data_IF_335296964261
#
_entry.id   IF_335296964261
#
_cell.length_a   1.000
_cell.length_b   1.000
_cell.length_c   1.000
_cell.angle_alpha   90.00
_cell.angle_beta   90.00
_cell.angle_gamma   90.00
#
_symmetry.space_group_name_H-M   'P 1'
#
loop_
_entity.id
_entity.type
_entity.pdbx_description
1 polymer ?
#
# COMPACT_ATOMS: atom_id res chain seq x y z
N UNK A 1 27.60 10.15 17.99
CA UNK A 1 26.55 10.67 16.63
C UNK A 1 25.95 9.09 16.11
N UNK A 2 25.10 9.25 16.22
CA UNK A 2 24.15 7.71 15.44
C UNK A 2 23.80 8.27 14.33
N UNK A 3 24.90 7.65 13.25
CA UNK A 3 24.51 7.71 11.87
C UNK A 3 23.06 6.48 11.35
N UNK A 4 22.28 7.46 11.45
CA UNK A 4 21.30 6.74 10.23
C UNK A 4 21.29 5.67 9.30
N UNK A 5 21.49 4.70 9.15
CA UNK A 5 21.63 3.54 8.01
C UNK A 5 20.27 4.38 7.53
N UNK A 6 21.08 4.52 6.01
CA UNK A 6 19.92 4.79 4.77
C UNK A 6 20.34 4.06 3.82
N UNK A 7 19.36 3.58 2.83
CA UNK A 7 19.74 2.78 1.36
C UNK A 7 20.08 3.37 0.42
N UNK A 8 19.95 3.20 -1.00
CA UNK A 8 20.33 3.55 -2.31
C UNK A 8 19.47 4.54 -2.31
N UNK A 9 18.30 4.78 -1.71
CA UNK A 9 16.69 5.64 -2.23
C UNK A 9 16.95 6.80 -0.90
N UNK A 10 18.40 7.13 -0.73
CA UNK A 10 18.30 7.55 1.15
C UNK A 10 16.94 7.64 1.90
N UNK A 11 16.75 6.46 2.34
CA UNK A 11 15.42 6.15 3.29
C UNK A 11 16.32 5.12 4.00
N UNK A 12 15.66 5.42 5.38
CA UNK A 12 15.94 4.87 6.54
C UNK A 12 14.83 4.20 6.94
N UNK A 13 14.50 3.07 7.93
CA UNK A 13 13.63 2.28 8.48
C UNK A 13 13.04 2.67 10.19
N UNK A 14 12.75 3.11 10.67
CA UNK A 14 11.96 3.18 12.18
C UNK A 14 11.19 2.42 12.57
N UNK A 15 11.23 1.47 13.73
CA UNK A 15 10.29 0.42 14.15
C UNK A 15 9.46 1.54 15.55
N UNK A 16 8.16 1.87 15.49
CA UNK A 16 7.65 2.46 16.72
C UNK A 16 6.55 1.70 17.03
N UNK A 17 6.12 2.10 18.05
CA UNK A 17 5.21 1.09 18.94
C UNK A 17 3.89 1.02 18.15
N UNK A 18 3.84 2.00 16.78
CA UNK A 18 2.18 1.99 16.35
C UNK A 18 2.66 1.56 14.59
N UNK A 19 3.84 1.08 14.35
CA UNK A 19 4.02 0.31 13.24
C UNK A 19 5.41 0.86 13.00
N UNK A 20 5.80 0.65 11.42
CA UNK A 20 6.83 0.57 10.56
C UNK A 20 6.59 1.89 9.77
N UNK A 21 8.14 2.97 9.99
CA UNK A 21 8.09 4.39 9.34
C UNK A 21 9.05 3.93 8.25
N UNK A 22 8.87 4.37 6.92
CA UNK A 22 10.13 5.04 6.36
C UNK A 22 10.68 6.40 6.48
N UNK A 23 11.35 6.79 6.62
CA UNK A 23 12.38 8.54 7.00
C UNK A 23 13.08 8.93 5.67
N UNK A 24 13.46 9.88 5.91
CA UNK A 24 14.57 10.54 5.06
C UNK A 24 15.20 11.78 5.82
N UNK A 25 16.68 11.96 4.84
CA UNK A 25 17.61 12.76 5.84
C UNK A 25 17.24 14.26 5.91
N UNK A 26 16.10 14.76 4.73
CA UNK A 26 14.85 16.11 5.07
C UNK A 26 13.73 15.66 6.15
N UNK A 27 14.12 15.09 7.00
CA UNK A 27 13.40 14.41 8.44
C UNK A 27 11.84 14.43 8.23
N UNK A 28 11.91 13.87 7.01
CA UNK A 28 10.27 13.11 6.28
C UNK A 28 10.28 11.99 7.16
N UNK A 29 9.05 11.76 7.45
CA UNK A 29 8.70 10.46 8.12
C UNK A 29 7.36 9.99 7.82
N UNK A 30 7.04 8.76 6.91
CA UNK A 30 5.96 7.95 7.09
C UNK A 30 5.90 6.88 7.60
N UNK A 31 4.14 6.31 8.28
CA UNK A 31 4.24 5.24 8.32
C UNK A 31 3.57 4.39 7.17
N UNK A 32 3.96 2.90 7.22
CA UNK A 32 3.71 2.08 5.68
C UNK A 32 3.13 1.32 6.26
N UNK A 33 2.71 0.48 5.49
CA UNK A 33 2.04 -1.44 6.08
C UNK A 33 3.52 -1.82 6.08
N UNK A 34 2.99 -3.29 7.27
CA UNK A 34 3.81 -3.86 7.89
C UNK A 34 3.99 -5.24 7.08
N UNK A 35 5.23 -5.46 6.25
CA UNK A 35 5.58 -6.61 5.15
C UNK A 35 6.95 -7.65 5.58
N UNK A 36 6.35 -8.73 5.86
CA UNK A 36 7.12 -9.35 5.86
C UNK A 36 8.72 -8.94 7.20
N UNK A 37 7.86 -8.65 8.26
CA UNK A 37 8.49 -8.07 9.58
C UNK A 37 9.27 -6.87 9.46
N UNK A 38 9.04 -5.83 8.03
CA UNK A 38 9.90 -4.81 8.12
C UNK A 38 9.14 -3.74 7.18
N UNK A 39 9.61 -2.37 6.59
CA UNK A 39 8.33 -1.57 6.23
C UNK A 39 7.87 -2.39 4.70
N UNK A 40 7.36 -2.05 4.31
CA UNK A 40 6.37 -2.73 2.76
C UNK A 40 7.05 -1.91 1.52
N UNK A 41 8.22 -2.76 0.57
CA UNK A 41 8.99 -2.40 -0.29
C UNK A 41 8.00 -1.58 -1.49
N UNK A 42 8.77 -0.92 -1.61
CA UNK A 42 8.50 0.28 -2.96
C UNK A 42 8.47 -0.81 -4.63
N UNK A 43 7.26 -0.99 -5.01
CA UNK A 43 7.02 -1.59 -6.16
C UNK A 43 6.98 -0.19 -7.20
N UNK A 44 7.49 -0.68 -8.10
CA UNK A 44 7.33 0.87 -9.30
C UNK A 44 7.23 1.94 -8.81
N UNK A 45 8.13 1.92 -7.88
CA UNK A 45 8.39 3.41 -7.26
C UNK A 45 7.18 4.16 -6.57
N UNK A 46 6.35 2.85 -5.84
CA UNK A 46 5.33 3.13 -4.87
C UNK A 46 5.21 2.41 -3.24
N UNK A 47 5.00 2.68 -2.76
CA UNK A 47 5.03 1.79 -1.38
C UNK A 47 3.80 2.11 -0.37
N UNK A 48 3.05 0.96 -0.24
CA UNK A 48 1.77 0.89 0.50
C UNK A 48 1.77 2.06 2.19
N UNK A 49 1.28 3.29 2.04
CA UNK A 49 1.38 3.83 3.57
C UNK A 49 0.03 3.68 4.66
N UNK A 50 0.39 3.56 5.47
CA UNK A 50 -1.33 3.35 6.49
C UNK A 50 -1.35 4.60 7.46
N UNK A 51 -2.70 5.38 7.47
CA UNK A 51 -3.12 6.31 7.74
C UNK A 51 -4.58 5.80 8.41
N UNK A 52 -4.65 6.35 10.10
CA UNK A 52 -6.18 6.12 10.11
C UNK A 52 -6.62 5.13 9.81
N UNK A 53 -6.19 3.95 9.71
CA UNK A 53 -6.02 2.49 9.16
C UNK A 53 -6.86 2.35 7.67
N UNK A 54 -6.41 3.62 6.95
CA UNK A 54 -6.51 3.19 5.10
C UNK A 54 -5.76 3.01 4.69
N UNK A 55 -5.40 2.53 3.70
CA UNK A 55 -4.25 2.59 2.62
C UNK A 55 -4.14 3.34 1.55
N UNK A 56 -2.88 4.06 1.50
CA UNK A 56 -2.97 4.64 0.29
C UNK A 56 -1.45 4.46 -0.49
N UNK A 57 -0.51 5.19 -1.39
CA UNK A 57 0.79 4.81 -1.63
C UNK A 57 1.27 6.83 -1.47
N UNK A 58 2.79 6.38 -1.17
CA UNK A 58 3.72 7.41 -1.17
C UNK A 58 4.91 6.60 -2.22
N UNK A 59 5.49 7.84 -2.92
CA UNK A 59 6.70 7.80 -3.75
C UNK A 59 8.10 7.64 -2.56
N UNK A 60 9.22 7.49 -3.28
CA UNK A 60 10.39 7.27 -2.50
C UNK A 60 10.94 8.94 -1.57
N UNK A 61 9.85 9.97 -2.22
CA UNK A 61 10.39 11.26 -1.89
C UNK A 61 9.84 11.54 -0.21
N UNK A 62 8.65 10.39 -0.06
CA UNK A 62 7.74 10.32 1.28
C UNK A 62 6.69 11.32 0.98
N UNK A 63 6.17 11.72 -0.37
CA UNK A 63 5.05 11.92 -0.78
C UNK A 63 4.57 11.34 -0.63
N UNK A 64 2.81 11.94 -0.44
CA UNK A 64 1.61 10.82 -0.86
C UNK A 64 1.05 11.34 -2.16
N UNK A 65 1.30 10.13 -2.99
CA UNK A 65 0.60 10.08 -4.84
C UNK A 65 -0.54 9.77 -4.67
N UNK A 66 -1.32 8.68 -3.65
CA UNK A 66 -2.52 8.61 -4.11
C UNK A 66 -3.08 8.16 -2.25
N UNK A 67 -4.22 9.37 -1.69
CA UNK A 67 -4.63 9.13 -0.12
C UNK A 67 -4.95 8.32 -0.04
N UNK A 68 -4.78 7.74 1.36
CA UNK A 68 -5.07 6.45 2.36
C UNK A 68 -6.56 6.69 2.42
N UNK A 69 -7.49 6.31 1.50
CA UNK A 69 -8.70 5.90 1.77
C UNK A 69 -9.23 4.31 1.07
N UNK A 70 -8.39 3.36 1.07
CA UNK A 70 -8.82 1.79 0.85
C UNK A 70 -8.75 1.26 2.26
N UNK A 71 -9.50 0.39 2.53
CA UNK A 71 -9.32 -0.93 3.42
C UNK A 71 -8.42 -1.31 3.18
N UNK A 72 -8.21 -1.58 2.62
CA UNK A 72 -6.72 -2.54 1.77
C UNK A 72 -6.69 -2.45 0.27
N UNK A 73 -5.10 -2.75 0.18
CA UNK A 73 -5.01 -2.31 -1.46
C UNK A 73 -3.04 -3.27 -1.58
N UNK A 74 -3.35 -3.61 -3.01
CA UNK A 74 -1.86 -4.49 -2.92
C UNK A 74 -0.62 -3.58 -3.91
N UNK A 75 0.44 -4.36 -3.53
CA UNK A 75 1.11 -3.31 -4.52
C UNK A 75 1.24 -3.10 -5.96
N UNK A 76 1.34 -2.10 -6.42
CA UNK A 76 1.54 -1.72 -7.94
C UNK A 76 2.09 -2.66 -8.57
N UNK A 77 1.90 -3.43 -9.89
CA UNK A 77 2.20 -4.37 -10.56
C UNK A 77 1.73 -4.26 -12.25
N UNK A 78 2.63 -3.91 -12.95
CA UNK A 78 1.83 -3.45 -14.58
C UNK A 78 1.47 -2.50 -14.30
N UNK A 79 1.85 -1.67 -13.68
CA UNK A 79 0.95 -0.24 -13.71
C UNK A 79 -0.07 -0.08 -13.04
N UNK A 80 -0.91 -1.08 -12.01
CA UNK A 80 -1.80 -1.40 -11.58
C UNK A 80 -1.98 -1.96 -10.10
N UNK A 81 -3.02 -1.32 -9.45
CA UNK A 81 -3.24 -1.67 -7.75
C UNK A 81 -4.47 -2.76 -8.04
N UNK A 82 -4.92 -3.34 -7.54
CA UNK A 82 -6.25 -3.82 -6.90
C UNK A 82 -6.21 -3.26 -5.55
N UNK A 83 -7.81 -2.66 -5.61
CA UNK A 83 -7.97 -1.91 -3.80
C UNK A 83 -9.36 -2.07 -3.68
N UNK A 84 -9.40 -2.45 -2.26
CA UNK A 84 -10.76 -2.43 -1.58
C UNK A 84 -11.35 -2.08 -0.73
N UNK A 85 -12.64 -1.30 -0.81
CA UNK A 85 -13.61 -0.73 0.72
C UNK A 85 -14.15 -1.84 1.02
N UNK A 86 -14.25 -1.68 2.32
CA UNK A 86 -14.64 -2.71 3.50
C UNK A 86 -14.95 -4.22 3.04
N UNK A 87 -13.48 -4.34 2.61
CA UNK A 87 -12.95 -5.67 3.01
C UNK A 87 -12.11 -5.67 4.62
N UNK A 88 -12.29 -7.28 5.18
CA UNK A 88 -11.80 -7.08 6.65
C UNK A 88 -11.05 -8.61 6.56
N UNK A 89 -9.41 -7.93 6.98
CA UNK A 89 -8.98 -9.55 7.69
C UNK A 89 -9.43 -10.49 8.06
N UNK A 90 -9.44 -11.51 7.38
CA UNK A 90 -9.87 -12.89 7.90
C UNK A 90 -8.37 -13.53 8.10
N UNK A 91 -8.29 -14.09 8.97
CA UNK A 91 -7.34 -15.52 9.65
C UNK A 91 -7.67 -16.74 8.37
N UNK A 92 -6.97 -17.26 7.70
CA UNK A 92 -7.53 -18.72 7.16
C UNK A 92 -6.28 -19.78 7.52
N UNK A 93 -6.72 -20.59 8.55
CA UNK A 93 -5.20 -21.36 8.74
C UNK A 93 -4.27 -20.52 9.37
N UNK A 94 -3.41 -20.52 8.70
CA UNK A 94 -1.28 -20.17 8.92
C UNK A 94 -1.85 -18.69 7.82
N UNK A 95 -2.86 -17.91 7.42
CA UNK A 95 -2.70 -17.17 6.51
C UNK A 95 -4.02 -16.07 6.72
N UNK A 96 -3.47 -14.52 6.56
CA UNK A 96 -4.33 -13.42 6.31
C UNK A 96 -4.91 -13.30 4.81
N UNK A 97 -6.44 -13.57 4.66
CA UNK A 97 -6.81 -13.20 3.54
C UNK A 97 -8.12 -12.07 3.74
N UNK A 98 -8.13 -11.23 2.65
CA UNK A 98 -8.88 -9.98 2.77
C UNK A 98 -10.33 -10.50 2.12
N UNK A 99 -11.37 -10.58 3.06
CA UNK A 99 -12.26 -10.96 2.58
C UNK A 99 -13.45 -10.04 2.82
N UNK A 100 -14.86 -10.10 1.74
CA UNK A 100 -15.90 -9.25 1.78
C UNK A 100 -15.40 -8.11 0.88
N UNK A 101 -16.35 -6.99 0.77
CA UNK A 101 -16.46 -5.88 0.70
C UNK A 101 -16.28 -5.55 -0.77
N UNK A 102 -16.10 -4.44 -1.34
CA UNK A 102 -15.60 -4.22 -2.90
C UNK A 102 -14.59 -3.67 -3.26
N UNK A 103 -14.10 -4.27 -4.56
CA UNK A 103 -12.85 -4.40 -4.96
C UNK A 103 -12.85 -3.87 -6.74
N UNK A 104 -11.92 -2.97 -6.69
CA UNK A 104 -11.52 -2.17 -8.09
C UNK A 104 -10.22 -2.11 -8.27
N UNK A 105 -9.86 -1.61 -9.26
CA UNK A 105 -8.87 -1.45 -9.76
C UNK A 105 -7.73 -0.01 -10.07
N UNK A 106 -7.58 0.56 -9.69
CA UNK A 106 -6.71 1.92 -10.08
C UNK A 106 -5.12 1.64 -10.89
N UNK A 107 -4.84 2.95 -11.51
CA UNK A 107 -3.56 3.15 -12.05
C UNK A 107 -2.88 3.92 -10.96
N UNK A 108 -1.18 3.72 -11.05
CA UNK A 108 -0.43 4.57 -10.59
C UNK A 108 -0.63 6.17 -9.79
N UNK A 109 -1.48 6.99 -10.58
CA UNK A 109 -2.09 8.19 -10.07
C UNK A 109 -3.04 8.29 -9.62
N UNK A 110 -3.84 6.75 -9.23
CA UNK A 110 -4.92 6.74 -8.17
C UNK A 110 -6.16 6.79 -9.15
N UNK A 111 -6.00 7.04 -10.71
CA UNK A 111 -7.68 6.89 -11.74
C UNK A 111 -7.95 5.44 -11.24
N UNK A 112 -9.06 5.26 -11.44
CA UNK A 112 -9.91 4.20 -11.12
C UNK A 112 -10.13 3.70 -12.58
N UNK A 113 -9.26 2.17 -13.22
CA UNK A 113 -9.30 1.72 -14.25
C UNK A 113 -10.65 1.12 -14.12
N UNK A 114 -10.62 0.19 -13.18
CA UNK A 114 -12.07 -0.76 -12.94
C UNK A 114 -12.75 -0.14 -11.61
N UNK A 115 -14.28 0.08 -11.64
CA UNK A 115 -14.78 0.75 -10.27
C UNK A 115 -14.96 -0.07 -9.05
N UNK A 116 -14.81 0.75 -7.98
CA UNK A 116 -14.62 -0.14 -6.36
C UNK A 116 -16.05 -0.69 -6.35
N UNK A 117 -16.60 -1.49 -7.08
CA UNK A 117 -18.11 -2.12 -6.52
C UNK A 117 -18.26 -3.62 -7.18
N UNK A 118 -17.09 -4.24 -7.15
CA UNK A 118 -17.13 -5.56 -7.57
C UNK A 118 -16.48 -6.61 -6.63
N UNK A 119 -17.15 -8.18 -6.64
CA UNK A 119 -16.31 -8.86 -5.65
C UNK A 119 -14.80 -9.30 -6.65
N UNK A 120 -13.54 -9.42 -5.83
CA UNK A 120 -12.19 -9.69 -6.28
C UNK A 120 -12.35 -10.11 -7.32
N UNK A 121 -13.05 -11.70 -7.36
CA UNK A 121 -12.66 -11.95 -8.72
C UNK A 121 -13.42 -11.37 -10.22
N UNK A 122 -14.31 -10.68 -9.73
CA UNK A 122 -15.13 -9.74 -11.15
C UNK A 122 -14.29 -8.52 -11.14
N UNK A 123 -13.63 -7.91 -10.45
CA UNK A 123 -12.96 -6.88 -10.34
C UNK A 123 -11.81 -7.72 -11.88
N UNK A 124 -11.17 -8.78 -11.21
CA UNK A 124 -10.33 -9.10 -12.21
C UNK A 124 -10.26 -9.18 -13.34
N UNK A 125 -11.32 -10.07 -13.43
CA UNK A 125 -12.00 -10.53 -14.63
C UNK A 125 -12.42 -9.77 -15.53
N UNK A 126 -12.82 -7.85 -14.91
CA UNK A 126 -13.14 -6.84 -16.10
C UNK A 126 -11.79 -6.54 -16.47
N UNK A 127 -10.97 -5.94 -16.14
CA UNK A 127 -9.48 -5.87 -16.36
C UNK A 127 -8.88 -6.64 -17.65
N UNK A 128 -9.32 -7.99 -17.77
CA UNK A 128 -8.82 -8.95 -18.39
C UNK A 128 -9.57 -8.41 -20.06
N UNK A 129 -10.98 -8.13 -20.08
CA UNK A 129 -11.85 -7.42 -21.01
C UNK A 129 -11.92 -6.42 -21.59
N UNK A 130 -10.93 -5.38 -21.35
CA UNK A 130 -10.80 -4.23 -21.26
C UNK A 130 -9.62 -4.26 -22.51
#
# INVERSE_FOLDING_TARGET
MLQACYDADGLGVLWGSSGIYYFNANGKLRRVVNFDNGADYFSEGLARSLWNNKVGYINKQLDIVISPVYDFAYPFNDGLALVCSGCVDQRIKEYSSRVGGHWGIINQQGEIVVPISYTRDVAIQKLKRN
#
